data_IF_767235491218
#
_entry.id   IF_767235491218
#
_cell.length_a   1.000
_cell.length_b   1.000
_cell.length_c   1.000
_cell.angle_alpha   90.00
_cell.angle_beta   90.00
_cell.angle_gamma   90.00
#
_symmetry.space_group_name_H-M   'P 1'
#
loop_
_entity.id
_entity.type
_entity.pdbx_description
1 polymer ?
#
# COMPACT_ATOMS: atom_id res chain seq x y z
N UNK A 1 -16.25 -22.07 -19.86
CA UNK A 1 -15.42 -21.82 -18.35
C UNK A 1 -15.97 -20.49 -18.33
N UNK A 2 -17.45 -20.28 -17.13
CA UNK A 2 -17.59 -19.28 -17.02
C UNK A 2 -16.98 -18.60 -16.46
N UNK A 3 -16.40 -16.97 -16.97
CA UNK A 3 -16.16 -16.10 -15.93
C UNK A 3 -16.62 -15.47 -15.07
N UNK A 4 -16.41 -16.13 -13.96
CA UNK A 4 -16.40 -15.32 -12.36
C UNK A 4 -16.04 -14.11 -12.38
N UNK A 5 -17.24 -13.42 -12.67
CA UNK A 5 -17.01 -12.02 -12.04
C UNK A 5 -16.76 -12.02 -10.49
N UNK A 6 -15.83 -11.45 -10.23
CA UNK A 6 -15.60 -11.40 -8.71
C UNK A 6 -16.61 -10.06 -8.38
N UNK A 7 -17.61 -10.26 -8.06
CA UNK A 7 -18.34 -9.02 -8.04
C UNK A 7 -18.54 -8.97 -6.48
N UNK A 8 -17.48 -8.12 -5.81
CA UNK A 8 -17.64 -7.96 -4.16
C UNK A 8 -18.51 -6.89 -4.22
N UNK A 9 -19.70 -7.02 -3.81
CA UNK A 9 -20.44 -6.26 -3.20
C UNK A 9 -20.11 -4.77 -2.27
N UNK A 10 -19.96 -3.66 -3.19
CA UNK A 10 -19.43 -2.06 -2.39
C UNK A 10 -19.70 -2.33 -1.03
N UNK A 11 -21.25 -2.75 -0.31
CA UNK A 11 -21.08 -3.12 0.90
C UNK A 11 -20.35 -4.07 1.38
N UNK A 12 -19.41 -4.93 1.54
CA UNK A 12 -18.33 -5.76 1.73
C UNK A 12 -17.31 -5.13 1.87
N UNK A 13 -17.02 -4.09 1.16
CA UNK A 13 -15.60 -3.41 0.94
C UNK A 13 -15.86 -2.29 1.75
N UNK A 14 -17.03 -1.67 1.94
CA UNK A 14 -17.19 -0.62 3.08
C UNK A 14 -17.49 -0.81 4.26
N UNK A 15 -17.93 -2.35 4.76
CA UNK A 15 -17.77 -3.06 5.63
C UNK A 15 -16.58 -3.31 6.28
N UNK A 16 -15.39 -4.02 5.32
CA UNK A 16 -14.30 -4.35 5.46
C UNK A 16 -12.96 -2.72 5.79
N UNK A 17 -13.50 -2.17 5.41
CA UNK A 17 -12.53 -0.55 5.46
C UNK A 17 -13.31 0.22 6.77
N UNK A 18 -14.44 -0.25 7.49
CA UNK A 18 -14.80 0.38 8.13
C UNK A 18 -14.53 -0.65 9.39
N UNK A 19 -14.18 -1.77 9.17
CA UNK A 19 -13.42 -2.73 10.18
C UNK A 19 -11.83 -2.19 10.62
N UNK A 20 -11.49 -1.97 9.09
CA UNK A 20 -9.91 -1.59 9.26
C UNK A 20 -9.56 -0.43 10.09
N UNK A 21 -10.23 0.72 9.96
CA UNK A 21 -10.59 1.47 11.14
C UNK A 21 -10.83 1.02 12.29
N UNK A 22 -11.19 0.27 12.88
CA UNK A 22 -11.36 0.27 14.48
C UNK A 22 -9.90 -0.76 14.73
N UNK A 23 -9.42 -1.61 13.63
CA UNK A 23 -8.88 -2.64 14.07
C UNK A 23 -6.92 -1.66 13.94
N UNK A 24 -7.31 -0.13 13.56
CA UNK A 24 -6.10 0.71 13.59
C UNK A 24 -6.19 1.47 14.88
N UNK A 25 -7.44 1.83 15.12
CA UNK A 25 -7.78 2.50 16.60
C UNK A 25 -7.25 1.46 17.78
N UNK A 26 -7.41 0.38 17.69
CA UNK A 26 -7.07 -0.37 18.60
C UNK A 26 -5.72 -0.73 18.77
N UNK A 27 -4.96 -0.81 17.62
CA UNK A 27 -3.40 -1.25 17.09
C UNK A 27 -2.77 0.46 16.96
N UNK A 28 -3.09 1.51 17.60
CA UNK A 28 -1.97 2.54 17.75
C UNK A 28 -0.92 2.42 18.00
N UNK A 29 -0.80 1.94 18.61
CA UNK A 29 0.33 1.59 19.17
C UNK A 29 1.98 1.36 18.50
N UNK A 30 1.56 0.46 17.58
CA UNK A 30 2.21 -0.38 16.42
C UNK A 30 3.23 0.43 15.98
N UNK A 31 4.39 0.36 15.78
CA UNK A 31 5.29 1.02 15.04
C UNK A 31 5.21 0.79 13.91
N UNK A 32 4.95 -0.19 13.66
CA UNK A 32 4.85 -0.66 11.83
C UNK A 32 3.17 -0.76 11.63
N UNK A 33 2.86 -0.06 11.97
CA UNK A 33 1.21 0.05 11.44
C UNK A 33 0.95 0.14 10.02
N UNK A 34 1.76 0.98 9.18
CA UNK A 34 1.68 1.05 7.84
C UNK A 34 1.57 -0.90 7.53
N UNK A 35 2.29 -1.25 7.90
CA UNK A 35 2.85 -2.74 6.75
C UNK A 35 1.69 -3.50 7.23
N UNK A 36 0.67 -3.03 8.65
CA UNK A 36 -0.45 -4.21 8.65
C UNK A 36 -1.78 -3.15 7.81
N UNK A 37 -1.75 -2.32 7.51
CA UNK A 37 -2.59 -1.69 6.52
C UNK A 37 -2.33 -1.52 5.15
N UNK A 38 -1.10 -1.93 4.76
CA UNK A 38 -1.29 -2.06 3.56
C UNK A 38 -1.59 -3.14 3.10
N UNK A 39 -0.98 -4.34 3.94
CA UNK A 39 -1.38 -5.57 4.16
C UNK A 39 -2.99 -6.27 4.16
N UNK A 40 -3.92 -5.45 4.98
CA UNK A 40 -4.95 -5.78 5.08
C UNK A 40 -5.94 -5.18 3.72
N UNK A 41 -5.47 -4.15 3.18
CA UNK A 41 -5.72 -3.63 2.14
C UNK A 41 -5.55 -4.68 0.54
N UNK A 42 -4.48 -5.08 0.94
CA UNK A 42 -3.97 -5.59 -0.44
C UNK A 42 -4.16 -7.20 -0.46
N UNK A 43 -5.01 -7.52 0.51
CA UNK A 43 -5.57 -8.69 0.78
C UNK A 43 -7.13 -8.86 0.39
N UNK A 44 -7.56 -7.56 0.80
CA UNK A 44 -8.55 -6.81 0.98
C UNK A 44 -9.87 -7.52 -0.33
N UNK A 45 -11.26 -7.28 0.18
CA UNK A 45 -12.08 -8.09 -0.91
C UNK A 45 -12.05 -7.40 -2.12
N UNK A 46 -11.51 -6.02 -2.93
CA UNK A 46 -11.11 -5.24 -3.44
C UNK A 46 -9.66 -5.29 -4.15
N UNK A 47 -8.92 -5.05 -3.59
CA UNK A 47 -7.68 -4.42 -3.99
C UNK A 47 -6.39 -5.57 -3.75
N UNK A 48 -6.78 -6.77 -4.64
CA UNK A 48 -5.74 -8.04 -4.52
C UNK A 48 -4.82 -8.26 -5.41
N UNK A 49 -4.12 -7.26 -5.19
CA UNK A 49 -2.72 -6.99 -5.91
C UNK A 49 -1.41 -8.33 -5.72
N UNK A 50 -0.35 -8.50 -6.56
CA UNK A 50 0.23 -9.04 -6.41
C UNK A 50 1.17 -8.66 -5.76
N UNK A 51 1.97 -7.10 -5.95
CA UNK A 51 2.60 -5.94 -4.95
C UNK A 51 2.17 -4.99 -5.35
N UNK A 52 2.67 -4.73 -4.18
CA UNK A 52 2.21 -3.12 -3.87
C UNK A 52 3.42 -2.54 -2.77
N UNK A 53 3.53 -1.27 -2.93
CA UNK A 53 4.94 -0.43 -2.64
C UNK A 53 4.52 0.87 -1.69
N UNK A 54 4.43 1.34 -0.83
CA UNK A 54 4.01 3.06 -0.12
C UNK A 54 5.33 3.43 0.22
N UNK A 55 5.68 4.61 -0.38
CA UNK A 55 6.38 5.73 -0.43
C UNK A 55 5.86 6.76 0.76
N UNK A 56 6.45 7.60 1.03
CA UNK A 56 5.99 9.15 1.40
C UNK A 56 7.22 9.90 0.77
N UNK A 57 6.53 11.20 -0.34
CA UNK A 57 7.21 11.94 -1.00
C UNK A 57 7.01 13.14 0.19
N UNK A 58 8.34 13.80 0.23
CA UNK A 58 8.53 15.07 1.20
C UNK A 58 9.53 15.85 0.09
N UNK A 59 8.70 17.11 -0.49
CA UNK A 59 9.46 18.01 -1.00
C UNK A 59 10.42 18.85 -0.61
N UNK A 60 9.83 19.38 1.07
CA UNK A 60 10.95 19.87 1.66
C UNK A 60 12.13 19.71 1.83
N UNK A 61 12.38 18.17 2.16
CA UNK A 61 13.76 18.09 1.96
C UNK A 61 14.53 16.89 0.88
N UNK A 62 13.91 17.04 -0.37
CA UNK A 62 14.06 16.89 -1.44
C UNK A 62 13.99 15.03 -1.48
N UNK A 63 13.22 14.96 -0.79
CA UNK A 63 13.33 13.07 -0.26
C UNK A 63 11.99 12.17 -0.42
N UNK A 64 12.45 10.99 -1.06
CA UNK A 64 11.04 10.27 -1.37
C UNK A 64 11.89 8.69 -0.28
N UNK A 65 10.91 8.43 0.55
CA UNK A 65 11.12 7.35 1.35
C UNK A 65 10.25 6.13 1.52
N UNK A 66 10.56 4.90 1.31
CA UNK A 66 9.93 3.48 1.38
C UNK A 66 9.33 3.48 2.48
N UNK A 67 8.23 3.25 3.02
CA UNK A 67 7.78 3.10 4.46
C UNK A 67 7.30 1.39 4.59
N UNK A 68 6.59 0.43 3.36
CA UNK A 68 6.30 -0.45 3.84
C UNK A 68 6.10 -1.36 2.09
N UNK A 69 6.35 -2.49 2.10
CA UNK A 69 6.35 -3.20 0.53
C UNK A 69 5.33 -4.56 1.09
N UNK A 70 4.40 -4.91 0.19
CA UNK A 70 3.58 -6.10 0.25
C UNK A 70 3.93 -6.74 -1.21
N UNK A 71 4.06 -8.38 -1.17
CA UNK A 71 4.45 -9.43 -1.92
C UNK A 71 3.56 -10.62 -1.84
N UNK A 72 2.35 -10.88 -2.59
CA UNK A 72 1.40 -12.06 -2.50
C UNK A 72 2.47 -13.08 -2.49
N UNK A 73 3.26 -13.21 -3.12
CA UNK A 73 4.25 -14.36 -3.06
C UNK A 73 5.56 -15.04 -1.38
N UNK A 74 5.32 -13.56 -0.74
CA UNK A 74 6.20 -13.87 0.53
C UNK A 74 5.39 -14.48 1.38
N UNK A 75 6.27 -15.59 2.37
CA UNK A 75 5.14 -16.25 3.37
C UNK A 75 4.18 -15.67 4.45
N UNK A 76 4.55 -14.55 4.70
CA UNK A 76 3.63 -13.13 5.60
C UNK A 76 2.55 -13.36 4.78
N UNK A 77 2.09 -12.42 3.61
CA UNK A 77 1.47 -12.74 2.89
C UNK A 77 0.01 -13.63 2.97
N UNK A 78 0.89 -14.60 3.06
CA UNK A 78 -0.40 -16.07 3.76
C UNK A 78 -0.94 -16.42 5.07
N UNK A 79 -0.45 -15.04 6.01
CA UNK A 79 -0.87 -14.74 7.55
C UNK A 79 -2.70 -14.35 6.94
N UNK A 80 -3.61 -15.10 7.10
CA UNK A 80 -4.89 -15.07 6.86
C UNK A 80 -5.61 -13.77 8.11
N UNK A 81 -4.85 -13.71 9.11
CA UNK A 81 -5.34 -12.85 10.15
C UNK A 81 -4.16 -11.83 10.90
N UNK A 82 -3.51 -10.96 10.05
CA UNK A 82 -2.61 -10.46 10.80
C UNK A 82 -2.44 -9.79 11.84
N UNK A 83 -3.69 -9.34 12.32
CA UNK A 83 -4.43 -8.26 13.46
C UNK A 83 -4.31 -9.16 14.82
N UNK A 84 -4.93 -10.51 14.55
CA UNK A 84 -4.50 -11.44 15.68
C UNK A 84 -3.27 -11.46 16.07
N UNK A 85 -2.88 -12.31 14.92
CA UNK A 85 -1.38 -12.96 14.62
C UNK A 85 0.11 -11.91 14.62
N UNK A 86 -0.13 -10.87 15.46
CA UNK A 86 0.82 -9.55 15.03
C UNK A 86 2.17 -10.15 15.30
N UNK A 87 2.67 -10.96 16.58
CA UNK A 87 3.95 -11.45 16.64
C UNK A 87 4.72 -12.03 15.31
N UNK A 88 3.70 -12.82 14.70
CA UNK A 88 4.33 -13.55 13.58
C UNK A 88 4.48 -13.39 12.65
N UNK A 89 3.09 -11.95 12.17
CA UNK A 89 3.18 -11.04 10.97
C UNK A 89 4.42 -10.45 10.71
N UNK A 90 4.74 -9.62 12.41
CA UNK A 90 6.14 -8.75 12.34
C UNK A 90 7.00 -9.11 12.45
N UNK A 91 7.21 -10.32 12.60
CA UNK A 91 8.14 -11.36 12.42
C UNK A 91 8.73 -11.39 10.44
N UNK A 92 7.15 -11.84 10.58
CA UNK A 92 7.51 -12.41 8.70
C UNK A 92 8.08 -11.22 8.04
N UNK A 93 7.74 -9.88 8.11
CA UNK A 93 7.94 -8.91 7.71
C UNK A 93 9.06 -7.98 7.91
N UNK A 94 9.65 -8.12 9.31
CA UNK A 94 10.73 -8.43 9.27
C UNK A 94 12.09 -9.43 8.47
N UNK A 95 11.62 -10.11 8.00
CA UNK A 95 12.38 -11.16 7.15
C UNK A 95 11.97 -11.24 5.47
N UNK A 96 10.40 -10.06 4.77
CA UNK A 96 10.57 -9.88 3.77
C UNK A 96 11.28 -9.57 3.13
N UNK A 97 12.06 -9.63 2.04
CA UNK A 97 12.91 -9.44 1.07
C UNK A 97 12.31 -7.92 0.62
N UNK A 98 11.17 -8.14 -0.11
CA UNK A 98 10.27 -7.24 -0.64
C UNK A 98 10.04 -5.88 0.25
N UNK A 99 9.54 -6.31 0.95
CA UNK A 99 9.49 -4.83 2.19
C UNK A 99 10.90 -4.37 2.48
N UNK A 100 11.79 -5.38 2.77
CA UNK A 100 13.35 -4.93 3.44
C UNK A 100 13.42 -4.01 2.12
N UNK A 101 13.57 -4.18 0.16
CA UNK A 101 14.13 -3.68 -0.60
C UNK A 101 13.01 -2.13 -0.85
N UNK A 102 12.01 -2.25 -0.21
CA UNK A 102 11.13 -0.87 -0.09
C UNK A 102 11.58 0.04 0.57
N UNK A 103 11.74 -0.42 2.05
CA UNK A 103 12.33 0.52 3.06
C UNK A 103 13.48 0.81 2.87
N UNK A 104 14.62 0.19 1.97
CA UNK A 104 15.94 0.55 1.84
C UNK A 104 15.90 1.80 0.57
N UNK A 105 14.57 1.67 -0.41
CA UNK A 105 15.06 2.46 -1.15
C UNK A 105 14.53 3.92 -1.02
N UNK A 106 15.38 4.59 -0.62
CA UNK A 106 15.32 5.57 -0.81
C UNK A 106 15.92 7.22 -1.41
N UNK A 107 15.42 7.79 -2.25
CA UNK A 107 15.56 8.94 -3.19
C UNK A 107 15.90 10.24 -2.68
N UNK A 108 17.09 10.49 -3.06
CA UNK A 108 17.25 12.08 -3.14
C UNK A 108 17.03 12.96 -4.03
N UNK A 109 15.60 12.66 -4.81
CA UNK A 109 14.77 13.47 -5.36
C UNK A 109 13.51 13.50 -5.17
N UNK A 110 12.84 14.20 -4.75
CA UNK A 110 11.25 14.20 -4.86
C UNK A 110 10.72 14.84 -6.33
N UNK A 111 9.51 14.72 -5.81
CA UNK A 111 8.96 15.32 -6.98
C UNK A 111 7.69 16.10 -6.50
N UNK A 112 7.40 17.09 -8.01
CA UNK A 112 6.32 17.60 -7.37
C UNK A 112 4.80 17.22 -8.13
N UNK A 113 3.84 16.97 -7.35
CA UNK A 113 2.17 16.14 -7.44
C UNK A 113 1.93 16.74 -8.85
N UNK A 114 1.62 15.78 -9.54
CA UNK A 114 1.46 16.30 -11.38
C UNK A 114 1.86 16.62 -11.98
N UNK A 115 2.91 16.76 -11.84
CA UNK A 115 3.94 17.43 -12.92
C UNK A 115 4.40 16.05 -13.79
N UNK A 116 5.12 16.04 -14.73
CA UNK A 116 5.69 15.14 -15.41
C UNK A 116 7.20 14.50 -14.91
N UNK A 117 7.54 15.12 -14.11
CA UNK A 117 8.79 14.47 -12.94
C UNK A 117 8.32 13.08 -12.26
N UNK A 118 6.98 13.23 -11.55
CA UNK A 118 6.20 12.01 -11.07
C UNK A 118 6.15 11.17 -11.43
N UNK A 119 5.80 10.67 -12.70
CA UNK A 119 5.78 9.54 -13.86
C UNK A 119 7.17 9.04 -13.86
N UNK A 120 7.87 9.61 -14.30
CA UNK A 120 9.48 9.37 -14.53
C UNK A 120 9.85 9.11 -13.15
N UNK A 121 9.43 9.46 -11.79
CA UNK A 121 10.07 8.91 -10.78
C UNK A 121 9.66 7.61 -10.18
N UNK A 122 7.88 7.22 -10.20
CA UNK A 122 7.35 6.42 -10.16
C UNK A 122 7.78 5.26 -11.10
N UNK A 123 8.12 5.18 -12.73
CA UNK A 123 8.57 4.05 -13.36
C UNK A 123 9.88 3.73 -12.82
N UNK A 124 10.77 4.84 -12.61
CA UNK A 124 12.45 4.07 -11.64
C UNK A 124 11.91 3.31 -10.28
N UNK A 125 11.40 3.63 -9.52
CA UNK A 125 10.55 2.86 -8.77
C UNK A 125 10.19 1.37 -9.06
N UNK A 126 8.93 1.18 -9.75
CA UNK A 126 8.31 0.23 -10.20
C UNK A 126 9.64 -0.69 -10.81
N UNK A 127 10.88 0.41 -11.80
CA UNK A 127 11.27 -0.87 -12.10
C UNK A 127 12.57 -1.36 -11.50
N UNK A 128 13.03 -0.43 -10.14
CA UNK A 128 13.99 -0.75 -9.31
C UNK A 128 13.34 -2.05 -8.77
N UNK A 129 11.68 -1.93 -7.99
CA UNK A 129 11.31 -2.60 -7.21
C UNK A 129 10.59 -4.03 -7.98
N UNK A 130 10.54 -4.59 -9.25
CA UNK A 130 10.36 -5.08 -10.32
C UNK A 130 8.78 -5.20 -10.23
N UNK A 131 8.09 -4.35 -9.93
CA UNK A 131 6.67 -4.12 -9.66
C UNK A 131 5.81 -4.17 -11.49
N UNK A 132 5.61 -5.80 -12.00
CA UNK A 132 4.81 -4.92 -13.47
C UNK A 132 3.89 -4.58 -13.46
N UNK A 133 3.25 -3.76 -14.45
CA UNK A 133 2.62 -2.93 -15.16
C UNK A 133 1.81 -2.37 -13.91
N UNK A 134 2.66 -1.43 -13.21
CA UNK A 134 2.56 -0.51 -12.36
C UNK A 134 1.43 0.80 -12.37
N UNK A 135 0.45 0.55 -11.42
CA UNK A 135 -0.53 1.69 -11.52
C UNK A 135 0.12 2.36 -9.97
N UNK A 136 0.07 3.66 -10.11
CA UNK A 136 -0.20 4.28 -9.16
C UNK A 136 -0.97 5.08 -8.86
N UNK A 137 -1.13 5.53 -7.22
CA UNK A 137 -1.72 6.76 -6.64
C UNK A 137 -0.68 8.05 -5.83
N UNK A 138 -1.04 8.99 -5.94
CA UNK A 138 -0.60 10.09 -4.94
C UNK A 138 -1.32 11.29 -4.34
N UNK A 139 -1.29 11.38 -3.23
CA UNK A 139 -1.77 12.40 -2.42
C UNK A 139 -1.43 12.83 -0.94
N UNK A 140 -2.14 13.55 -1.03
CA UNK A 140 -1.78 14.94 0.31
C UNK A 140 -1.34 14.43 1.44
N UNK A 141 -0.85 14.42 1.95
CA UNK A 141 -0.50 13.92 3.78
C UNK A 141 -0.50 15.39 4.52
N UNK A 142 0.05 15.30 5.74
CA UNK A 142 -0.48 15.96 7.05
C UNK A 142 1.88 16.97 6.08
N UNK A 143 1.63 17.97 6.72
CA UNK A 143 3.21 18.93 6.47
C UNK A 143 3.66 18.79 5.07
N UNK A 144 2.40 18.59 3.63
CA UNK A 144 3.05 18.78 2.59
C UNK A 144 3.80 17.84 2.23
N UNK A 145 3.89 16.75 2.42
CA UNK A 145 4.30 15.64 2.24
C UNK A 145 3.27 14.92 1.41
N UNK A 146 3.25 14.04 0.57
CA UNK A 146 2.76 13.02 -0.34
C UNK A 146 2.92 11.67 -0.14
N UNK A 147 1.52 10.79 0.11
CA UNK A 147 1.79 9.42 -0.18
C UNK A 147 1.55 8.98 -2.14
N UNK A 148 2.68 8.49 -1.99
CA UNK A 148 2.37 7.39 -3.16
C UNK A 148 2.55 5.52 -2.94
N UNK A 149 1.33 4.87 -3.85
CA UNK A 149 1.36 3.79 -3.65
C UNK A 149 1.65 3.37 -5.03
N UNK A 150 2.59 2.74 -5.12
CA UNK A 150 2.78 1.61 -6.55
C UNK A 150 2.58 0.52 -6.46
N UNK A 151 1.24 -0.12 -7.59
CA UNK A 151 1.14 -1.64 -7.34
C UNK A 151 1.07 -2.21 -8.85
N UNK A 152 1.36 -3.35 -8.83
CA UNK A 152 0.81 -4.02 -10.06
C UNK A 152 -1.04 -3.89 -10.39
N UNK A 153 -1.33 -3.67 -11.64
CA UNK A 153 -2.22 -3.56 -12.14
C UNK A 153 -2.90 -5.23 -12.59
N UNK A 154 -4.53 -4.78 -11.87
CA UNK A 154 -5.24 -6.59 -11.84
C UNK A 154 -6.33 -5.93 -12.77
N UNK A 155 -6.67 -7.54 -13.77
CA UNK A 155 -6.77 -7.10 -15.57
C UNK A 155 -8.39 -6.32 -15.31
N UNK A 156 -9.22 -6.69 -13.80
CA UNK A 156 -10.47 -6.82 -13.72
C UNK A 156 -10.68 -5.08 -12.74
N UNK A 157 -10.53 -4.19 -13.26
CA UNK A 157 -11.01 -3.00 -12.86
C UNK A 157 -12.64 -2.72 -12.93
N UNK A 158 -13.08 -2.82 -12.11
CA UNK A 158 -14.29 -2.34 -11.44
C UNK A 158 -14.63 -0.99 -11.56
N UNK A 159 -14.95 -0.16 -12.43
CA UNK A 159 -14.63 1.62 -12.04
C UNK A 159 -15.53 1.94 -10.62
N UNK A 160 -16.53 1.06 -10.44
CA UNK A 160 -17.53 1.69 -9.16
C UNK A 160 -16.86 1.21 -7.75
N UNK A 161 -15.87 0.27 -7.58
CA UNK A 161 -15.31 -0.24 -6.60
C UNK A 161 -14.02 0.93 -6.50
N UNK A 162 -13.55 1.40 -7.67
CA UNK A 162 -12.30 1.77 -7.36
C UNK A 162 -11.52 3.20 -6.37
N UNK A 163 -13.30 3.74 -6.56
CA UNK A 163 -13.01 4.65 -6.15
C UNK A 163 -13.13 4.66 -4.21
N UNK A 164 -13.48 3.88 -4.21
CA UNK A 164 -13.76 3.38 -2.30
C UNK A 164 -12.29 2.79 -2.26
N UNK A 165 -11.68 2.11 -2.91
CA UNK A 165 -10.19 1.35 -2.77
C UNK A 165 -9.23 2.54 -2.49
N UNK A 166 -9.07 3.54 -3.54
CA UNK A 166 -8.68 4.72 -3.31
C UNK A 166 -8.59 5.82 -1.96
N UNK A 167 -10.54 5.54 -1.50
CA UNK A 167 -10.61 6.03 -0.12
C UNK A 167 -9.54 4.91 1.09
N UNK A 168 -9.65 3.67 0.54
CA UNK A 168 -9.10 3.04 1.52
C UNK A 168 -7.62 3.30 1.62
N UNK A 169 -6.57 3.93 0.45
CA UNK A 169 -5.05 4.37 0.51
C UNK A 169 -4.85 5.56 1.87
N UNK A 170 -6.21 6.54 1.89
CA UNK A 170 -6.30 7.70 2.85
C UNK A 170 -6.16 6.72 4.66
N UNK A 171 -5.77 5.42 4.66
CA UNK A 171 -5.65 5.15 5.93
C UNK A 171 -4.15 5.08 6.55
N UNK A 172 -3.24 4.95 5.40
CA UNK A 172 -1.86 4.78 5.18
C UNK A 172 -1.38 6.10 5.81
N UNK A 173 -2.29 7.54 5.72
CA UNK A 173 -2.03 8.58 6.23
C UNK A 173 -1.96 9.24 7.39
N UNK A 174 -3.14 8.17 7.77
CA UNK A 174 -2.87 7.68 9.62
C UNK A 174 -1.79 7.05 10.20
N UNK A 175 -1.12 6.51 9.65
CA UNK A 175 -0.03 5.35 10.41
C UNK A 175 1.30 6.65 10.50
N UNK A 176 2.07 6.15 12.08
CA UNK A 176 2.90 6.92 12.37
C UNK A 176 3.64 6.97 11.27
N UNK A 177 4.55 8.09 11.05
CA UNK A 177 6.03 8.09 9.79
C UNK A 177 7.45 8.02 11.13
N UNK A 178 8.01 7.69 11.00
CA UNK A 178 9.38 7.45 11.44
C UNK A 178 10.42 7.73 10.21
#
# INVERSE_FOLDING_TARGET
MENKSCQVSESKLLQHLGNLRKKMIQNHELENLSEFVLHDLCTGPCFQVNKAAYFINNPDFNLVRGIAGYHHQEPHAQVRDVWTHQKQFIAGMQDSDFNKKVRVNNLHSAFEFGKSSEKYLVEKLADELEIANPLYHVWNLKHANHGLLIYESNVDDQKHVQDHVLDGFYYLSFCPVY
#
